data_IF_829879272827
#
_entry.id   IF_829879272827
#
_cell.length_a   1.000
_cell.length_b   1.000
_cell.length_c   1.000
_cell.angle_alpha   90.00
_cell.angle_beta   90.00
_cell.angle_gamma   90.00
#
_symmetry.space_group_name_H-M   'P 1'
#
loop_
_entity.id
_entity.type
_entity.pdbx_description
1 polymer ?
#
# COMPACT_ATOMS: atom_id res chain seq x y z
N UNK A 1 -33.62 -16.28 -8.69
CA UNK A 1 -32.26 -16.94 -8.03
C UNK A 1 -31.31 -17.52 -9.24
N UNK A 2 -30.98 -16.81 -9.97
CA UNK A 2 -30.71 -17.20 -11.56
C UNK A 2 -29.31 -17.76 -11.17
N UNK A 3 -28.69 -19.11 -11.44
CA UNK A 3 -27.46 -19.47 -11.57
C UNK A 3 -27.06 -18.73 -12.28
N UNK A 4 -25.67 -18.41 -11.82
CA UNK A 4 -24.56 -17.83 -13.22
C UNK A 4 -23.98 -18.62 -13.68
N UNK A 5 -23.46 -18.57 -14.60
CA UNK A 5 -23.06 -19.12 -15.70
C UNK A 5 -21.39 -19.97 -14.78
N UNK A 6 -21.92 -21.41 -14.65
CA UNK A 6 -20.87 -22.13 -14.53
C UNK A 6 -19.98 -22.01 -15.59
N UNK A 7 -18.35 -22.32 -15.14
CA UNK A 7 -17.45 -21.80 -15.29
C UNK A 7 -17.46 -23.47 -16.10
N UNK A 8 -16.66 -23.56 -17.57
CA UNK A 8 -17.12 -24.78 -18.19
C UNK A 8 -15.81 -25.84 -17.42
N UNK A 9 -16.55 -26.81 -16.80
CA UNK A 9 -15.66 -28.04 -16.66
C UNK A 9 -14.42 -28.47 -17.11
N UNK A 10 -14.58 -27.99 -18.52
CA UNK A 10 -13.50 -28.82 -19.43
C UNK A 10 -12.18 -28.09 -19.98
N UNK A 11 -12.05 -27.26 -19.30
CA UNK A 11 -10.61 -26.75 -18.95
C UNK A 11 -9.33 -27.94 -18.62
N UNK A 12 -8.59 -28.36 -18.98
CA UNK A 12 -7.42 -28.99 -18.46
C UNK A 12 -6.76 -28.62 -17.32
N UNK A 13 -7.50 -28.36 -16.42
CA UNK A 13 -7.03 -27.86 -14.85
C UNK A 13 -5.86 -28.68 -14.42
N UNK A 14 -5.58 -29.45 -14.65
CA UNK A 14 -4.39 -29.85 -14.82
C UNK A 14 -2.91 -29.47 -15.15
N UNK A 15 -2.92 -29.46 -16.40
CA UNK A 15 -1.90 -28.61 -17.25
C UNK A 15 -2.39 -26.43 -17.05
N UNK A 16 -3.32 -26.39 -16.32
CA UNK A 16 -2.85 -24.82 -15.71
C UNK A 16 -2.80 -25.06 -14.53
N UNK A 17 -3.22 -25.80 -13.69
CA UNK A 17 -2.62 -26.15 -12.29
C UNK A 17 -0.94 -26.18 -12.07
N UNK A 18 -0.47 -26.91 -13.08
CA UNK A 18 0.94 -26.97 -13.29
C UNK A 18 2.06 -25.93 -13.81
N UNK A 19 1.11 -25.11 -14.65
CA UNK A 19 1.88 -24.46 -15.11
C UNK A 19 1.78 -22.86 -13.67
N UNK A 20 0.71 -22.59 -12.93
CA UNK A 20 0.68 -21.68 -12.19
C UNK A 20 1.95 -22.12 -11.06
N UNK A 21 1.68 -23.49 -10.52
CA UNK A 21 2.81 -23.79 -9.98
C UNK A 21 4.27 -23.44 -10.03
N UNK A 22 4.48 -23.64 -11.41
CA UNK A 22 5.62 -23.30 -11.80
C UNK A 22 6.40 -22.34 -11.99
N UNK A 23 5.39 -21.06 -12.35
CA UNK A 23 4.96 -19.47 -12.05
C UNK A 23 5.34 -19.08 -10.48
N UNK A 24 4.53 -19.48 -10.14
CA UNK A 24 5.02 -19.29 -8.40
C UNK A 24 6.32 -19.50 -8.06
N UNK A 25 6.74 -20.91 -8.33
CA UNK A 25 7.99 -21.56 -7.67
C UNK A 25 8.98 -20.38 -8.27
N UNK A 26 8.46 -20.01 -9.68
CA UNK A 26 10.08 -18.84 -10.14
C UNK A 26 9.81 -17.31 -9.87
N UNK A 27 8.93 -17.02 -9.23
CA UNK A 27 8.26 -15.50 -8.67
C UNK A 27 9.43 -14.85 -8.00
N UNK A 28 10.50 -13.86 -8.52
CA UNK A 28 11.14 -13.65 -7.43
C UNK A 28 10.45 -12.34 -6.63
N UNK A 29 8.99 -12.45 -6.99
CA UNK A 29 8.86 -11.58 -5.41
C UNK A 29 8.20 -12.42 -4.57
N UNK A 30 8.04 -13.69 -4.58
CA UNK A 30 7.34 -14.48 -3.92
C UNK A 30 7.38 -14.33 -2.58
N UNK A 31 8.37 -14.21 -1.77
CA UNK A 31 8.94 -13.61 -0.65
C UNK A 31 8.28 -12.65 -0.11
N UNK A 32 7.73 -11.47 -0.59
CA UNK A 32 6.91 -10.27 -0.62
C UNK A 32 6.03 -10.68 -0.15
N UNK A 33 4.68 -11.81 -0.44
CA UNK A 33 3.53 -12.25 0.61
C UNK A 33 3.62 -12.61 2.34
N UNK A 34 4.60 -12.87 2.38
CA UNK A 34 4.91 -12.88 3.81
C UNK A 34 4.26 -11.92 4.64
N UNK A 35 5.23 -10.88 4.04
CA UNK A 35 5.35 -9.28 4.57
C UNK A 35 3.55 -8.75 4.96
N UNK A 36 2.42 -9.51 4.46
CA UNK A 36 0.97 -8.92 4.64
C UNK A 36 0.63 -10.39 5.32
N UNK A 37 -0.73 -9.95 6.03
CA UNK A 37 -1.90 -11.06 6.76
C UNK A 37 -2.57 -11.01 5.79
N UNK A 38 -2.48 -12.74 5.39
CA UNK A 38 -3.67 -13.22 4.39
C UNK A 38 -4.21 -13.95 5.08
N UNK A 39 -5.60 -14.26 4.72
CA UNK A 39 -6.66 -15.21 5.03
C UNK A 39 -6.58 -16.69 4.71
N UNK A 40 -6.40 -17.59 5.45
CA UNK A 40 -6.51 -18.84 4.31
C UNK A 40 -7.64 -19.29 3.56
N UNK A 41 -8.04 -19.85 2.83
CA UNK A 41 -8.83 -19.96 1.57
C UNK A 41 -9.38 -18.84 1.07
N UNK A 42 -8.69 -17.61 1.13
CA UNK A 42 -9.03 -16.20 0.24
C UNK A 42 -8.32 -16.37 -0.35
N UNK A 43 -9.12 -16.08 -1.93
CA UNK A 43 -8.11 -15.65 -2.99
C UNK A 43 -8.92 -13.79 -2.82
N UNK A 44 -7.54 -13.05 -2.10
CA UNK A 44 -8.00 -11.71 -2.12
C UNK A 44 -7.71 -10.87 -3.23
N UNK A 45 -8.52 -10.53 -4.17
CA UNK A 45 -8.48 -9.89 -5.56
C UNK A 45 -8.85 -8.34 -5.53
N UNK A 46 -9.54 -7.46 -4.06
CA UNK A 46 -9.75 -6.09 -4.12
C UNK A 46 -8.60 -5.20 -3.52
N UNK A 47 -7.08 -5.96 -4.01
CA UNK A 47 -6.43 -4.76 -3.30
C UNK A 47 -6.03 -3.31 -4.22
N UNK A 48 -6.62 -3.51 -5.00
CA UNK A 48 -6.88 -2.02 -5.70
C UNK A 48 -7.31 -0.55 -4.92
N UNK A 49 -8.96 -1.64 -4.55
CA UNK A 49 -9.47 -0.90 -3.45
C UNK A 49 -9.33 -0.27 -2.11
N UNK A 50 -8.10 -1.50 -1.01
CA UNK A 50 -7.76 -1.74 -0.23
C UNK A 50 -6.68 -2.44 -0.05
N UNK A 51 -5.63 -2.26 0.33
CA UNK A 51 -4.28 -3.18 0.29
C UNK A 51 -4.74 -3.84 1.41
N UNK A 52 -4.19 -5.19 1.48
CA UNK A 52 -3.98 -6.25 3.35
C UNK A 52 -3.08 -5.73 3.81
N UNK A 53 -3.21 -5.58 4.85
CA UNK A 53 -2.47 -5.32 6.07
C UNK A 53 -0.94 -5.82 6.17
N UNK A 54 0.22 -4.86 5.52
CA UNK A 54 1.46 -5.56 6.01
C UNK A 54 1.91 -5.39 7.55
N UNK A 55 2.83 -6.36 7.84
CA UNK A 55 3.54 -6.45 9.39
C UNK A 55 4.19 -5.22 9.63
N UNK A 56 4.87 -4.36 8.45
CA UNK A 56 5.64 -3.31 8.82
C UNK A 56 5.00 -2.38 8.98
N UNK A 57 3.65 -2.09 8.22
CA UNK A 57 2.50 -0.79 8.51
C UNK A 57 2.04 -0.67 9.84
N UNK A 58 1.84 -2.19 10.38
CA UNK A 58 1.47 -2.37 11.45
C UNK A 58 2.29 -1.66 12.58
N UNK A 59 3.88 -2.54 12.56
CA UNK A 59 5.04 -2.24 12.98
C UNK A 59 5.11 -0.46 13.37
N UNK A 60 5.08 -0.11 12.22
CA UNK A 60 5.18 1.50 12.52
C UNK A 60 4.12 2.00 12.97
N UNK A 61 2.80 1.91 13.05
CA UNK A 61 1.92 2.43 13.78
C UNK A 61 2.11 2.81 15.62
N UNK A 62 2.46 0.35 16.08
CA UNK A 62 2.47 0.77 17.15
C UNK A 62 3.94 1.32 17.44
N UNK A 63 4.80 1.42 16.84
CA UNK A 63 6.16 2.55 17.12
C UNK A 63 5.48 3.87 17.65
N UNK A 64 4.79 4.11 16.58
CA UNK A 64 4.11 5.43 16.73
C UNK A 64 3.36 6.22 17.90
N UNK A 65 2.73 4.79 18.24
CA UNK A 65 1.33 4.88 19.25
C UNK A 65 2.53 4.81 20.77
N UNK A 66 4.08 3.69 20.56
CA UNK A 66 4.51 4.05 21.98
C UNK A 66 5.35 4.74 21.94
N UNK A 67 6.08 5.87 20.69
CA UNK A 67 6.63 7.23 20.98
C UNK A 67 5.50 8.26 21.83
N UNK A 68 4.72 7.76 20.84
CA UNK A 68 3.98 9.34 21.71
C UNK A 68 3.54 9.11 23.44
N UNK A 69 3.46 7.51 24.10
CA UNK A 69 2.88 7.61 25.13
C UNK A 69 4.33 7.94 25.83
N UNK A 70 5.66 7.60 25.53
CA UNK A 70 6.26 7.81 26.21
C UNK A 70 7.44 8.76 26.07
N UNK A 71 7.23 9.87 24.52
CA UNK A 71 7.65 11.14 24.88
C UNK A 71 7.04 12.19 24.46
N UNK A 72 5.19 11.94 24.52
CA UNK A 72 4.50 13.32 24.07
C UNK A 72 4.91 14.15 23.04
N UNK A 73 4.63 15.16 23.63
CA UNK A 73 5.44 16.50 22.68
C UNK A 73 6.79 16.69 22.24
N UNK A 74 8.12 15.74 22.49
CA UNK A 74 8.84 15.17 22.42
C UNK A 74 8.93 14.88 21.39
N UNK A 75 8.01 13.92 21.14
CA UNK A 75 8.29 12.76 19.66
C UNK A 75 8.12 13.66 18.54
N UNK A 76 7.71 14.90 18.52
CA UNK A 76 7.78 15.73 17.12
C UNK A 76 9.35 16.21 17.29
N UNK A 77 10.54 15.88 17.70
CA UNK A 77 11.77 15.97 17.31
C UNK A 77 12.15 14.72 18.01
N UNK A 78 11.93 13.99 18.89
CA UNK A 78 12.77 12.81 19.72
C UNK A 78 12.20 11.21 19.54
N UNK A 79 11.34 10.97 18.82
CA UNK A 79 10.78 9.82 18.23
C UNK A 79 12.21 9.11 17.28
N UNK A 80 11.55 7.81 17.63
CA UNK A 80 12.54 6.87 16.30
C UNK A 80 12.51 7.26 14.77
N UNK A 81 11.15 7.89 14.86
CA UNK A 81 11.08 8.25 13.00
C UNK A 81 10.06 9.90 13.91
N UNK A 82 11.26 10.99 13.82
CA UNK A 82 10.89 11.87 14.05
C UNK A 82 9.62 12.47 13.38
N UNK A 83 8.31 13.25 13.91
CA UNK A 83 7.34 13.44 13.37
C UNK A 83 7.28 14.31 12.43
N UNK A 84 7.80 15.47 12.49
CA UNK A 84 8.37 16.83 12.28
C UNK A 84 9.15 16.56 10.49
N UNK A 85 9.76 15.45 10.12
CA UNK A 85 10.46 15.36 9.07
C UNK A 85 9.99 14.11 8.37
N UNK A 86 8.24 13.12 9.04
CA UNK A 86 8.03 12.20 8.30
C UNK A 86 7.51 11.99 7.15
N UNK A 87 6.71 13.47 6.78
CA UNK A 87 6.11 13.17 5.51
C UNK A 87 7.01 13.64 4.46
N UNK A 88 8.27 14.53 4.66
CA UNK A 88 9.12 14.43 4.01
C UNK A 88 9.95 13.39 3.57
N UNK A 89 10.01 12.52 4.15
CA UNK A 89 11.16 11.08 4.44
C UNK A 89 10.37 10.53 3.12
N UNK A 90 8.59 10.40 3.62
CA UNK A 90 7.93 9.14 3.38
C UNK A 90 7.69 9.75 1.92
N UNK A 91 7.59 10.91 1.37
CA UNK A 91 7.25 11.40 -0.07
C UNK A 91 8.74 11.57 -1.03
N UNK A 92 9.80 11.42 -0.18
CA UNK A 92 11.09 11.02 -0.96
C UNK A 92 11.38 9.32 -1.04
N UNK A 93 10.96 9.00 -0.29
CA UNK A 93 10.44 7.43 -0.87
C UNK A 93 9.54 7.04 -1.52
N UNK A 94 8.67 7.51 -1.88
CA UNK A 94 7.70 7.69 -3.00
C UNK A 94 8.08 8.04 -4.65
N UNK A 95 8.79 9.49 -4.17
CA UNK A 95 9.22 9.99 -5.61
C UNK A 95 9.81 8.80 -6.83
N UNK A 96 10.41 8.07 -6.54
CA UNK A 96 11.11 6.91 -7.62
C UNK A 96 9.77 5.83 -8.05
N UNK A 97 8.66 5.69 -7.52
CA UNK A 97 7.28 5.51 -7.96
C UNK A 97 6.51 6.12 -8.65
N UNK A 98 6.53 7.56 -8.91
CA UNK A 98 6.00 8.61 -9.59
C UNK A 98 6.91 8.97 -10.90
N UNK A 99 8.35 8.99 -10.63
CA UNK A 99 9.01 9.77 -11.76
C UNK A 99 9.32 10.99 -11.07
N UNK A 100 9.40 11.41 -9.95
CA UNK A 100 9.54 12.94 -9.81
C UNK A 100 10.87 12.88 -8.82
N UNK A 101 11.28 14.03 -8.41
CA UNK A 101 12.26 14.48 -7.49
C UNK A 101 11.84 14.37 -5.65
N UNK A 102 12.35 14.31 -5.13
CA UNK A 102 12.09 13.98 -3.74
C UNK A 102 11.19 15.12 -3.25
N UNK A 103 11.36 16.80 -3.77
CA UNK A 103 10.48 18.07 -3.58
C UNK A 103 9.70 17.71 -4.15
N UNK A 104 9.54 17.01 -5.39
CA UNK A 104 8.27 17.44 -6.31
C UNK A 104 7.45 16.46 -5.74
N UNK A 105 7.29 15.89 -4.47
CA UNK A 105 6.43 15.18 -4.37
C UNK A 105 6.19 15.22 -2.66
N UNK A 106 4.51 15.73 -2.14
CA UNK A 106 4.01 15.70 -1.16
C UNK A 106 3.14 14.61 -0.07
N UNK A 107 2.97 13.98 0.82
CA UNK A 107 2.18 13.05 1.10
C UNK A 107 1.65 13.71 2.65
N UNK A 108 0.78 13.83 2.69
CA UNK A 108 -0.01 14.62 3.11
C UNK A 108 -1.86 14.78 2.75
N UNK A 109 -2.95 14.46 3.87
CA UNK A 109 -4.33 14.74 3.43
C UNK A 109 -5.09 13.45 2.93
N UNK A 110 -5.73 13.78 1.63
CA UNK A 110 -6.41 12.86 1.35
C UNK A 110 -6.62 13.40 -0.33
N UNK A 111 -6.59 12.01 -1.44
CA UNK A 111 -6.49 12.74 -2.96
C UNK A 111 -7.74 12.98 -2.98
N UNK A 112 -8.95 13.22 -2.36
CA UNK A 112 -9.86 14.58 -2.94
C UNK A 112 -9.28 16.17 -2.87
N UNK A 113 -9.07 16.12 -1.65
CA UNK A 113 -8.67 17.69 -1.04
C UNK A 113 -7.43 17.93 -1.73
N UNK A 114 -6.05 16.84 -1.67
CA UNK A 114 -5.12 17.55 -2.41
C UNK A 114 -5.56 18.13 -3.95
N UNK A 115 -6.50 17.14 -4.90
CA UNK A 115 -7.27 17.41 -5.84
C UNK A 115 -7.74 19.11 -6.06
N UNK A 116 -8.08 19.37 -4.79
CA UNK A 116 -8.93 20.82 -4.46
C UNK A 116 -8.19 21.74 -4.40
N UNK A 117 -6.71 21.20 -3.78
CA UNK A 117 -5.77 21.99 -3.26
C UNK A 117 -4.73 22.65 -4.84
N UNK A 118 -4.51 21.55 -5.68
CA UNK A 118 -4.15 21.89 -6.87
C UNK A 118 -5.50 22.69 -7.95
N UNK A 119 -6.23 22.50 -8.06
CA UNK A 119 -7.33 23.43 -8.74
C UNK A 119 -7.39 24.47 -8.00
N UNK A 120 -7.44 25.22 -6.93
CA UNK A 120 -7.66 26.21 -6.15
C UNK A 120 -5.96 27.62 -6.49
N UNK A 121 -5.04 26.13 -6.39
CA UNK A 121 -3.43 27.15 -6.84
C UNK A 121 -3.41 27.14 -8.13
N UNK A 122 -4.28 26.01 -9.24
CA UNK A 122 -3.65 26.28 -10.85
C UNK A 122 -4.71 26.78 -11.63
N UNK A 123 -5.73 25.93 -11.07
CA UNK A 123 -6.98 26.85 -12.20
C UNK A 123 -7.32 27.63 -12.65
N UNK A 124 -7.30 28.51 -13.58
CA UNK A 124 -7.97 30.04 -13.70
C UNK A 124 -8.84 29.75 -14.85
N UNK A 125 -10.30 29.95 -14.27
CA UNK A 125 -11.12 29.36 -15.24
C UNK A 125 -11.28 30.77 -16.10
N UNK A 126 -12.16 30.73 -17.12
CA UNK A 126 -12.15 31.62 -18.41
C UNK A 126 -13.28 32.31 -18.47
#
# INVERSE_FOLDING_TARGET
MSAGPTLDDDLPLDDDLLEARRRDASDPLAAFRRRFYTRDGVLYMDGNSLGLLSRDAEAAVQSALAAWRDQAVEGWTGAPEPWFTMAERVAARQAALVGAAPDEVAVTGSTTANLHHLLLALYRPR
#
